data_IF_211394743666
#
_entry.id   IF_211394743666
#
_cell.length_a   1.000
_cell.length_b   1.000
_cell.length_c   1.000
_cell.angle_alpha   90.00
_cell.angle_beta   90.00
_cell.angle_gamma   90.00
#
_symmetry.space_group_name_H-M   'P 1'
#
loop_
_entity.id
_entity.type
_entity.pdbx_description
1 polymer ?
#
# COMPACT_ATOMS: atom_id res chain seq x y z
N UNK A 1 -34.30 -16.54 14.18
CA UNK A 1 -33.22 -17.11 14.78
C UNK A 1 -32.52 -17.41 12.92
N UNK A 2 -31.51 -16.06 13.21
CA UNK A 2 -30.42 -16.17 12.71
C UNK A 2 -28.86 -16.49 12.83
N UNK A 3 -28.58 -17.89 12.10
CA UNK A 3 -27.22 -18.72 12.16
C UNK A 3 -26.43 -17.83 11.90
N UNK A 4 -25.64 -17.10 12.78
CA UNK A 4 -24.20 -16.73 12.24
C UNK A 4 -23.06 -17.69 12.53
N UNK A 5 -22.29 -18.37 11.17
CA UNK A 5 -21.12 -18.87 11.37
C UNK A 5 -20.21 -18.17 11.80
N UNK A 6 -19.53 -18.04 12.89
CA UNK A 6 -18.23 -17.66 13.14
C UNK A 6 -17.07 -18.52 12.43
N UNK A 7 -16.38 -17.96 11.51
CA UNK A 7 -15.10 -18.82 10.65
C UNK A 7 -14.26 -18.61 11.54
N UNK A 8 -13.11 -19.51 12.77
CA UNK A 8 -12.28 -18.71 13.48
C UNK A 8 -11.01 -18.41 13.06
N UNK A 9 -10.51 -17.30 13.42
CA UNK A 9 -9.58 -16.67 13.13
C UNK A 9 -8.19 -17.63 13.06
N UNK A 10 -7.74 -18.27 11.60
CA UNK A 10 -6.46 -19.11 11.58
C UNK A 10 -5.25 -16.95 12.57
N UNK A 11 -4.71 -17.21 12.98
CA UNK A 11 -3.60 -16.08 13.79
C UNK A 11 -2.49 -17.22 13.13
N UNK A 12 -1.71 -17.09 12.52
CA UNK A 12 -0.43 -17.07 12.52
C UNK A 12 0.67 -16.39 13.41
N UNK A 13 0.36 -16.75 14.83
CA UNK A 13 1.44 -16.43 15.96
C UNK A 13 2.44 -17.50 15.65
N UNK A 14 3.99 -17.23 15.16
CA UNK A 14 5.01 -17.80 14.97
C UNK A 14 5.19 -18.83 14.60
N UNK A 15 5.12 -19.05 13.02
CA UNK A 15 5.31 -20.35 12.70
C UNK A 15 6.46 -19.35 10.94
N UNK A 16 7.88 -20.29 10.79
CA UNK A 16 8.53 -19.69 9.91
C UNK A 16 8.72 -20.17 8.78
N UNK A 17 6.72 -20.44 8.36
CA UNK A 17 6.49 -20.93 7.28
C UNK A 17 5.89 -19.57 6.23
N UNK A 18 6.91 -19.33 5.38
CA UNK A 18 6.35 -18.39 4.05
C UNK A 18 4.61 -18.50 3.91
N UNK A 19 4.02 -17.31 3.96
CA UNK A 19 2.06 -17.53 3.43
C UNK A 19 1.69 -17.67 2.06
N UNK A 20 1.71 -19.34 2.26
CA UNK A 20 0.84 -19.83 0.93
C UNK A 20 -0.07 -20.15 1.05
N UNK A 21 -0.98 -19.31 0.50
CA UNK A 21 -2.41 -19.45 -0.09
C UNK A 21 -3.12 -20.09 -1.02
N UNK A 22 -3.66 -20.93 -1.01
CA UNK A 22 -4.34 -22.14 -2.43
C UNK A 22 -5.36 -21.81 -2.71
N UNK A 23 -5.43 -21.52 -4.07
CA UNK A 23 -6.73 -21.11 -4.87
C UNK A 23 -7.94 -21.96 -4.89
N UNK A 24 -7.63 -23.18 -4.81
CA UNK A 24 -8.67 -24.08 -4.26
C UNK A 24 -9.58 -24.18 -3.44
N UNK A 25 -8.96 -23.62 -2.22
CA UNK A 25 -9.22 -23.23 -0.56
C UNK A 25 -9.68 -22.20 -0.68
N UNK A 26 -10.48 -21.33 -2.01
CA UNK A 26 -10.90 -20.37 -1.74
C UNK A 26 -12.22 -20.38 -1.36
N UNK A 27 -13.56 -19.85 -0.29
CA UNK A 27 -12.77 -18.30 -0.02
C UNK A 27 -11.92 -18.44 1.34
N UNK A 28 -10.84 -17.42 1.64
CA UNK A 28 -9.88 -17.51 2.69
C UNK A 28 -10.04 -16.19 3.52
N UNK A 29 -9.56 -16.19 4.79
CA UNK A 29 -9.41 -14.98 5.18
C UNK A 29 -7.89 -14.74 6.18
N UNK A 30 -7.12 -13.78 6.47
CA UNK A 30 -6.10 -13.66 6.57
C UNK A 30 -5.72 -12.41 6.69
N UNK A 31 -4.85 -11.71 8.02
CA UNK A 31 -4.06 -10.77 8.27
C UNK A 31 -3.07 -10.57 7.33
N UNK A 32 -3.04 -9.59 6.69
CA UNK A 32 -1.51 -9.00 5.86
C UNK A 32 -1.30 -7.24 6.82
N UNK A 33 -0.31 -7.01 6.28
CA UNK A 33 0.43 -5.82 6.59
C UNK A 33 0.42 -4.41 5.90
N UNK A 34 0.26 -3.70 6.65
CA UNK A 34 -0.33 -2.54 5.71
C UNK A 34 -0.17 -1.49 6.68
N UNK A 35 0.79 -0.33 5.51
CA UNK A 35 1.59 0.71 6.44
C UNK A 35 0.18 1.66 6.86
N UNK A 36 -0.63 1.74 6.17
CA UNK A 36 -1.90 2.86 6.40
C UNK A 36 -2.09 2.84 7.36
N UNK A 37 -3.04 1.70 7.68
CA UNK A 37 -3.51 0.86 8.74
C UNK A 37 -3.05 1.21 10.03
N UNK A 38 -4.15 1.77 11.37
CA UNK A 38 -3.55 1.59 12.75
C UNK A 38 -3.34 0.34 12.75
N UNK A 39 -1.95 0.31 13.67
CA UNK A 39 -1.55 -1.12 14.23
C UNK A 39 -0.91 -1.90 12.97
N UNK A 40 -0.81 -1.14 11.76
CA UNK A 40 -0.09 -1.45 10.88
C UNK A 40 -0.16 -2.87 10.01
N UNK A 41 -1.77 -3.59 10.02
CA UNK A 41 -2.40 -4.55 10.03
C UNK A 41 -3.98 -4.36 9.18
N UNK A 42 -4.16 -5.50 8.36
CA UNK A 42 -5.26 -5.08 7.60
C UNK A 42 -6.08 -6.61 7.55
N UNK A 43 -7.51 -6.88 8.07
CA UNK A 43 -8.21 -7.94 7.86
C UNK A 43 -8.26 -8.33 6.08
N UNK A 44 -8.36 -9.40 5.54
CA UNK A 44 -8.62 -9.56 3.99
C UNK A 44 -8.86 -10.83 4.03
N UNK A 45 -10.58 -10.89 3.27
CA UNK A 45 -11.22 -11.92 2.81
C UNK A 45 -11.10 -11.80 1.58
N UNK A 46 -10.79 -12.96 0.60
CA UNK A 46 -10.62 -13.31 -0.52
C UNK A 46 -10.96 -14.56 -0.69
N UNK A 47 -12.33 -14.13 -1.82
CA UNK A 47 -12.93 -14.68 -2.86
C UNK A 47 -12.32 -14.92 -3.94
N UNK A 48 -13.28 -15.86 -4.77
CA UNK A 48 -13.13 -15.60 -6.78
C UNK A 48 -13.38 -14.90 -7.37
N UNK A 49 -14.81 -13.91 -6.34
CA UNK A 49 -14.84 -12.81 -7.04
C UNK A 49 -14.62 -11.41 -6.67
N UNK A 50 -14.60 -11.54 -5.39
CA UNK A 50 -14.70 -10.68 -4.41
C UNK A 50 -13.02 -10.05 -3.66
N UNK A 51 -12.64 -9.47 -3.46
CA UNK A 51 -12.25 -9.45 -2.23
C UNK A 51 -12.75 -8.04 -1.18
N UNK A 52 -12.52 -8.32 -0.06
CA UNK A 52 -13.18 -7.07 1.22
C UNK A 52 -11.40 -7.34 2.16
N UNK A 53 -11.53 -6.04 2.55
CA UNK A 53 -10.75 -5.52 3.20
C UNK A 53 -10.95 -5.09 4.56
N UNK A 54 -10.75 -4.96 5.71
CA UNK A 54 -11.17 -4.11 7.02
C UNK A 54 -9.83 -3.77 7.15
N UNK A 55 -9.97 -1.99 7.69
CA UNK A 55 -8.68 -1.84 8.50
C UNK A 55 -9.11 -0.70 9.07
N UNK A 56 -8.59 -0.11 9.81
CA UNK A 56 -8.88 1.43 10.89
C UNK A 56 -7.74 2.37 10.14
N UNK A 57 -7.82 3.45 10.05
CA UNK A 57 -7.17 4.87 9.59
C UNK A 57 -7.27 5.85 10.23
N UNK A 58 -6.23 6.29 11.29
CA UNK A 58 -6.42 7.45 12.16
C UNK A 58 -7.81 7.30 12.85
N UNK A 59 -8.01 6.11 13.27
CA UNK A 59 -9.27 5.81 14.27
C UNK A 59 -10.67 5.51 13.71
N UNK A 60 -10.32 5.81 12.13
CA UNK A 60 -11.32 5.20 11.07
C UNK A 60 -11.75 4.08 10.86
N UNK A 61 -12.46 3.37 11.30
CA UNK A 61 -12.65 1.76 10.92
C UNK A 61 -13.55 1.73 9.40
N UNK A 62 -13.00 1.09 8.37
CA UNK A 62 -13.61 1.09 7.18
C UNK A 62 -13.70 -0.41 6.64
N UNK A 63 -14.11 -0.55 5.67
CA UNK A 63 -14.34 -1.83 4.90
C UNK A 63 -14.35 -1.32 3.19
N UNK A 64 -13.78 -2.22 2.80
CA UNK A 64 -13.40 -2.19 1.27
C UNK A 64 -13.80 -3.23 0.28
N UNK A 65 -14.37 -3.16 -0.41
CA UNK A 65 -15.11 -4.10 -1.26
C UNK A 65 -14.47 -3.95 -3.20
N UNK A 66 -13.65 -4.77 -3.37
CA UNK A 66 -13.31 -4.61 -4.87
C UNK A 66 -13.35 -5.93 -5.35
N UNK A 67 -13.98 -5.68 -6.95
CA UNK A 67 -14.11 -7.03 -7.65
C UNK A 67 -12.80 -7.50 -8.07
N UNK A 68 -12.38 -8.67 -8.29
CA UNK A 68 -10.95 -9.18 -8.63
C UNK A 68 -10.93 -9.12 -9.89
N UNK A 69 -12.46 -8.69 -10.95
CA UNK A 69 -11.50 -8.33 -12.36
C UNK A 69 -11.11 -6.67 -12.09
N UNK A 70 -11.25 -6.07 -11.22
CA UNK A 70 -10.61 -4.54 -11.13
C UNK A 70 -9.32 -4.98 -10.80
N UNK A 71 -8.80 -5.63 -10.28
CA UNK A 71 -7.24 -6.07 -10.52
C UNK A 71 -6.20 -5.96 -11.35
N UNK A 72 -5.34 -5.67 -11.70
CA UNK A 72 -4.52 -5.57 -12.96
C UNK A 72 -4.26 -7.21 -13.48
N UNK A 73 -3.50 -7.55 -12.72
CA UNK A 73 -3.23 -8.67 -12.67
C UNK A 73 -2.33 -10.20 -11.41
N UNK A 74 -1.97 -10.94 -11.38
CA UNK A 74 -1.39 -11.56 -10.84
C UNK A 74 0.44 -11.55 -10.96
N UNK A 75 0.95 -10.89 -10.19
CA UNK A 75 2.30 -10.05 -10.10
C UNK A 75 3.38 -10.69 -9.36
N UNK A 76 4.43 -11.48 -10.05
CA UNK A 76 6.02 -11.51 -9.28
C UNK A 76 6.45 -10.11 -8.73
N UNK A 77 6.76 -10.93 -7.31
CA UNK A 77 7.22 -9.62 -6.64
C UNK A 77 8.92 -10.29 -6.47
N UNK A 78 9.88 -9.95 -6.69
CA UNK A 78 11.36 -10.51 -5.93
C UNK A 78 11.47 -10.06 -4.65
N UNK A 79 11.84 -10.56 -3.33
CA UNK A 79 12.17 -10.38 -2.16
C UNK A 79 13.60 -10.61 -2.66
N UNK A 80 14.32 -10.78 -0.97
CA UNK A 80 16.00 -11.27 -0.55
C UNK A 80 15.95 -12.37 -1.45
N UNK A 81 15.40 -13.26 -0.68
CA UNK A 81 15.92 -14.64 -0.70
C UNK A 81 14.41 -15.56 -1.02
N UNK A 82 13.41 -15.27 -1.43
CA UNK A 82 11.91 -15.47 -2.38
C UNK A 82 11.38 -14.62 -3.35
N UNK A 83 10.50 -15.27 -3.70
CA UNK A 83 9.29 -14.20 -4.85
C UNK A 83 8.22 -14.52 -3.99
N UNK A 84 7.44 -13.26 -4.20
CA UNK A 84 6.06 -13.31 -3.55
C UNK A 84 5.34 -12.99 -5.10
N UNK A 85 4.20 -14.10 -4.85
CA UNK A 85 3.00 -13.45 -5.91
C UNK A 85 1.75 -12.40 -5.62
N UNK A 86 1.47 -11.80 -6.03
CA UNK A 86 0.69 -10.70 -5.45
C UNK A 86 -0.34 -10.69 -6.90
N UNK A 87 -1.56 -10.36 -5.73
CA UNK A 87 -2.80 -9.80 -6.66
C UNK A 87 -2.70 -8.14 -7.18
N UNK A 88 -2.30 -7.64 -8.06
CA UNK A 88 -2.02 -6.59 -7.96
C UNK A 88 -2.84 -5.80 -8.17
N UNK A 89 -3.36 -4.42 -7.35
CA UNK A 89 -4.05 -3.44 -8.03
C UNK A 89 -3.38 -1.87 -8.22
N UNK A 90 -3.88 -0.94 -9.09
CA UNK A 90 -3.83 -0.08 -8.94
C UNK A 90 -3.67 0.72 -7.99
N UNK A 91 -4.11 0.75 -6.66
CA UNK A 91 -3.94 1.00 -5.45
C UNK A 91 -3.21 0.17 -5.02
N UNK A 92 -1.66 0.73 -4.83
CA UNK A 92 -0.73 -0.57 -3.75
C UNK A 92 -1.25 -1.19 -2.09
N UNK A 93 -2.33 0.35 -1.95
CA UNK A 93 -2.76 -0.46 -0.59
C UNK A 93 -3.83 -1.32 -0.40
N UNK A 94 -4.45 -1.34 -1.60
CA UNK A 94 -5.16 -2.67 -2.16
C UNK A 94 -4.77 -4.20 -2.69
N UNK A 95 -3.30 -3.96 -3.22
CA UNK A 95 -2.84 -5.05 -3.34
C UNK A 95 -3.01 -6.58 -2.64
N UNK A 96 -3.09 -7.49 -3.58
CA UNK A 96 -3.28 -8.74 -2.17
C UNK A 96 -2.04 -9.41 -2.16
N UNK A 97 -1.38 -10.04 -1.27
CA UNK A 97 -0.06 -11.04 -1.06
C UNK A 97 -1.01 -12.34 -1.12
N UNK A 98 -0.45 -13.02 -2.11
CA UNK A 98 -0.62 -14.40 -2.00
C UNK A 98 -0.24 -15.32 -1.68
N UNK A 99 1.05 -15.32 -2.06
CA UNK A 99 2.16 -16.65 -1.79
C UNK A 99 3.53 -16.36 -1.38
N UNK A 100 3.93 -16.41 -0.83
CA UNK A 100 6.07 -16.58 -0.87
C UNK A 100 6.43 -17.74 -1.20
N UNK A 101 7.45 -17.77 -1.69
CA UNK A 101 7.63 -18.97 -2.92
C UNK A 101 9.48 -18.97 -2.53
N UNK A 102 9.90 -19.59 -2.42
CA UNK A 102 11.38 -19.87 -2.30
C UNK A 102 11.93 -20.64 -3.40
N UNK A 103 11.30 -21.73 -3.86
CA UNK A 103 11.43 -22.53 -4.79
C UNK A 103 11.37 -22.06 -6.17
N UNK A 104 12.23 -21.48 -7.35
CA UNK A 104 12.32 -20.58 -8.48
C UNK A 104 11.15 -21.68 -9.62
N UNK A 105 11.34 -22.89 -9.47
CA UNK A 105 11.08 -24.16 -10.15
C UNK A 105 9.18 -24.31 -10.20
N UNK A 106 9.00 -23.93 -8.94
CA UNK A 106 7.16 -23.83 -8.59
C UNK A 106 6.70 -22.53 -8.77
N UNK A 107 7.20 -21.89 -9.03
CA UNK A 107 6.79 -20.28 -9.45
C UNK A 107 5.86 -19.84 -10.28
N UNK A 108 6.09 -20.84 -11.20
CA UNK A 108 5.38 -20.41 -12.78
C UNK A 108 4.34 -21.77 -12.79
N UNK A 109 4.19 -22.71 -12.17
CA UNK A 109 3.14 -23.24 -11.96
C UNK A 109 2.17 -22.78 -11.26
N UNK A 110 2.39 -22.10 -9.89
CA UNK A 110 1.23 -21.50 -9.09
C UNK A 110 1.21 -19.95 -9.62
N UNK A 111 1.65 -19.27 -10.17
CA UNK A 111 1.70 -18.36 -11.05
C UNK A 111 0.38 -18.43 -12.20
N UNK A 112 0.59 -19.35 -12.66
CA UNK A 112 -0.46 -20.12 -13.59
C UNK A 112 -1.86 -20.45 -13.27
N UNK A 113 -1.96 -21.28 -11.94
CA UNK A 113 -2.18 -21.98 -11.07
C UNK A 113 -3.81 -20.22 -10.89
N UNK A 114 -3.02 -19.40 -10.38
CA UNK A 114 -3.56 -18.20 -9.67
C UNK A 114 -3.83 -17.60 -10.87
N UNK A 115 -3.67 -17.23 -11.79
CA UNK A 115 -3.82 -16.33 -13.22
C UNK A 115 -5.34 -16.99 -13.73
N UNK A 116 -5.77 -18.77 -13.76
CA UNK A 116 -6.31 -19.26 -14.31
C UNK A 116 -7.55 -19.30 -13.19
N UNK A 117 -7.39 -19.36 -12.06
CA UNK A 117 -8.23 -19.17 -10.90
C UNK A 117 -9.55 -18.03 -10.95
N UNK A 118 -8.40 -16.79 -10.95
CA UNK A 118 -9.40 -15.58 -11.57
C UNK A 118 -9.21 -14.99 -12.20
N UNK A 119 -8.85 -15.58 -13.23
CA UNK A 119 -8.80 -15.22 -14.86
C UNK A 119 -8.64 -14.14 -15.29
N UNK A 120 -7.60 -13.58 -14.60
CA UNK A 120 -6.28 -12.44 -14.76
C UNK A 120 -5.31 -12.67 -15.43
N UNK A 121 -4.54 -11.80 -16.34
CA UNK A 121 -3.04 -12.27 -16.64
C UNK A 121 -2.27 -11.85 -15.79
N UNK A 122 -1.16 -12.81 -16.32
CA UNK A 122 0.28 -12.63 -15.54
C UNK A 122 1.11 -11.66 -15.81
N UNK A 123 1.14 -10.66 -14.46
CA UNK A 123 2.35 -9.75 -14.52
C UNK A 123 3.72 -9.58 -14.02
N UNK A 124 4.78 -9.52 -14.94
CA UNK A 124 5.74 -8.99 -14.24
C UNK A 124 6.05 -7.99 -13.65
N UNK A 125 6.23 -7.87 -12.10
CA UNK A 125 6.22 -6.35 -11.84
C UNK A 125 7.31 -5.66 -12.04
N UNK A 126 7.00 -5.07 -12.75
CA UNK A 126 8.27 -3.61 -13.37
C UNK A 126 7.93 -2.85 -12.31
N UNK A 127 8.70 -3.09 -11.41
CA UNK A 127 8.79 -2.21 -10.30
C UNK A 127 8.50 -0.34 -10.83
N UNK A 128 7.31 -0.31 -11.09
CA UNK A 128 6.72 1.27 -11.97
C UNK A 128 7.24 2.30 -10.99
N UNK A 129 8.50 2.76 -11.67
CA UNK A 129 9.11 4.17 -10.69
C UNK A 129 7.90 5.35 -10.97
N UNK A 130 7.77 5.71 -9.31
CA UNK A 130 6.73 6.57 -9.11
C UNK A 130 6.58 7.21 -10.06
N UNK A 131 5.41 7.37 -11.26
CA UNK A 131 5.11 8.27 -12.26
C UNK A 131 4.78 9.45 -11.41
N UNK A 132 5.58 10.51 -11.85
CA UNK A 132 5.49 11.86 -11.43
C UNK A 132 4.01 12.20 -11.46
N UNK A 133 3.41 12.46 -10.10
CA UNK A 133 2.02 12.58 -10.19
C UNK A 133 1.77 14.36 -10.88
N UNK A 134 1.30 13.31 -12.36
CA UNK A 134 0.96 14.33 -13.19
C UNK A 134 -0.38 15.56 -12.15
N UNK A 135 0.84 16.96 -12.09
CA UNK A 135 -0.05 18.38 -11.37
C UNK A 135 -1.24 18.28 -11.93
N UNK A 136 -1.94 18.20 -11.80
CA UNK A 136 -3.78 18.24 -11.93
C UNK A 136 -3.71 19.27 -12.60
N UNK A 137 -3.98 20.19 -13.54
CA UNK A 137 -4.19 21.60 -13.54
C UNK A 137 -5.05 21.71 -12.77
N UNK A 138 -5.19 21.82 -11.55
CA UNK A 138 -6.35 22.90 -11.00
C UNK A 138 -6.64 23.95 -11.79
N UNK A 139 -8.17 23.80 -11.69
CA UNK A 139 -8.92 24.86 -12.36
C UNK A 139 -9.05 26.08 -11.47
N UNK A 140 -8.53 26.19 -10.74
CA UNK A 140 -8.63 27.27 -9.27
C UNK A 140 -6.94 27.90 -9.78
N UNK A 141 -5.80 27.24 -10.17
CA UNK A 141 -4.83 27.79 -10.83
C UNK A 141 -4.74 29.12 -11.71
N UNK A 142 -5.70 29.31 -12.20
CA UNK A 142 -6.02 31.08 -12.68
C UNK A 142 -6.57 31.73 -12.10
N UNK A 143 -7.41 31.33 -10.76
CA UNK A 143 -7.90 32.06 -9.91
C UNK A 143 -7.26 33.04 -9.03
N UNK A 144 -7.32 33.97 -8.67
CA UNK A 144 -6.30 35.02 -7.92
C UNK A 144 -7.06 34.82 -6.56
N UNK A 145 -5.85 34.06 -5.55
CA UNK A 145 -6.05 33.84 -4.38
C UNK A 145 -6.35 35.07 -3.52
N UNK A 146 -7.56 35.05 -2.60
CA UNK A 146 -8.29 36.32 -1.86
C UNK A 146 -7.61 36.76 -0.90
N UNK A 147 -6.62 35.76 -0.43
CA UNK A 147 -6.18 35.86 1.32
C UNK A 147 -4.53 35.64 0.80
N UNK A 148 -3.52 36.36 0.54
CA UNK A 148 -2.03 36.36 0.46
C UNK A 148 -1.96 37.46 1.83
N UNK A 149 -2.56 36.68 2.44
CA UNK A 149 -2.57 37.55 4.33
C UNK A 149 -1.25 36.93 4.81
N UNK A 150 -0.34 37.75 4.92
CA UNK A 150 1.24 37.54 6.19
C UNK A 150 2.02 37.24 5.71
N UNK A 151 3.02 37.46 5.02
CA UNK A 151 4.02 37.79 5.65
C UNK A 151 4.31 39.21 4.42
N UNK A 152 4.85 40.10 5.33
CA UNK A 152 5.02 41.33 4.72
C UNK A 152 6.33 41.09 3.82
N UNK A 153 7.27 40.60 2.78
CA UNK A 153 8.16 40.57 2.02
C UNK A 153 9.22 41.41 3.00
N UNK A 154 10.61 40.35 2.90
CA UNK A 154 11.76 40.88 3.64
C UNK A 154 12.02 41.97 2.73
N UNK A 155 12.57 43.15 3.46
CA UNK A 155 13.29 44.37 2.71
C UNK A 155 14.80 43.38 2.48
N UNK A 156 14.91 44.20 1.43
CA UNK A 156 16.65 43.81 0.78
C UNK A 156 17.37 43.63 2.03
N UNK A 157 18.52 42.78 2.31
CA UNK A 157 19.41 42.80 3.09
C UNK A 157 20.75 43.73 3.26
N UNK A 158 20.78 44.29 1.99
CA UNK A 158 22.00 45.08 2.02
C UNK A 158 22.39 46.46 2.57
N UNK A 159 21.19 46.99 3.56
CA UNK A 159 21.14 47.94 4.44
C UNK A 159 21.01 47.35 5.75
N UNK A 160 21.18 45.94 5.83
CA UNK A 160 21.20 45.28 7.38
C UNK A 160 23.20 45.39 8.08
N UNK A 161 22.77 46.18 8.49
CA UNK A 161 24.51 46.83 9.24
C UNK A 161 24.92 45.09 9.56
N UNK A 162 26.24 44.39 9.37
CA UNK A 162 26.55 43.65 9.47
C UNK A 162 28.02 44.21 10.40
N UNK A 163 27.88 44.31 11.65
CA UNK A 163 29.32 43.69 12.89
C UNK A 163 29.93 42.80 12.55
N UNK A 164 31.04 43.18 11.77
CA UNK A 164 32.05 41.99 11.20
C UNK A 164 32.95 41.85 12.44
N UNK A 165 33.47 42.61 13.55
CA UNK A 165 34.11 42.40 14.13
C UNK A 165 33.57 42.51 15.91
N UNK A 166 32.51 42.26 16.14
CA UNK A 166 31.90 41.69 17.67
C UNK A 166 31.50 40.40 17.90
N UNK A 167 32.60 39.89 18.90
CA UNK A 167 32.20 38.84 19.37
C UNK A 167 31.13 38.46 19.75
N UNK A 168 30.58 36.73 19.16
CA UNK A 168 29.12 36.49 18.94
C UNK A 168 29.57 35.81 20.50
N UNK A 169 28.00 36.17 21.35
CA UNK A 169 27.71 35.51 22.83
C UNK A 169 27.40 34.70 22.27
N UNK A 170 27.71 33.25 22.53
CA UNK A 170 27.51 32.05 22.30
C UNK A 170 26.95 31.35 24.23
N UNK A 171 25.77 31.37 24.21
CA UNK A 171 25.31 30.90 25.76
C UNK A 171 25.66 29.42 25.74
N UNK A 172 26.83 28.75 26.63
CA UNK A 172 27.04 27.52 26.36
C UNK A 172 26.47 26.83 27.80
N UNK A 173 25.44 25.72 27.12
CA UNK A 173 24.99 24.74 28.05
C UNK A 173 25.81 23.35 28.19
#
# INVERSE_FOLDING_TARGET
MRRQTATGGVNPVGSSRAMRLDPHSLPVSFEAQDMRADGGIRHIELDRERVTLRRAVRGMRMAINVHVRDFLGIAIRDGRDSQMLVLMHRDPSLSIPLCEISDPEAIDATWQLWSDTFALPQLVDLMRAPTPRRRRHNAVRTRRPKFLTRRRGGGPIADAAVHRDEYEIIARD
#
